data_IF_236386107620
#
_entry.id   IF_236386107620
#
_cell.length_a   1.000
_cell.length_b   1.000
_cell.length_c   1.000
_cell.angle_alpha   90.00
_cell.angle_beta   90.00
_cell.angle_gamma   90.00
#
_symmetry.space_group_name_H-M   'P 1'
#
loop_
_entity.id
_entity.type
_entity.pdbx_description
1 polymer ?
#
# COMPACT_ATOMS: atom_id res chain seq x y z
N UNK A 1 -1.95 12.75 3.72
CA UNK A 1 -2.01 11.72 2.92
C UNK A 1 -3.67 11.87 2.03
N UNK A 2 -4.66 12.12 2.30
CA UNK A 2 -5.90 12.33 2.41
C UNK A 2 -5.74 13.22 0.29
N UNK A 3 -5.28 14.28 0.62
CA UNK A 3 -5.45 15.13 -0.34
C UNK A 3 -4.02 14.80 -1.82
N UNK A 4 -3.17 13.70 -1.39
CA UNK A 4 -2.59 13.75 -2.34
C UNK A 4 -3.11 12.05 -3.35
N UNK A 5 -4.20 11.03 -2.22
CA UNK A 5 -5.06 9.93 -3.26
C UNK A 5 -5.61 10.99 -4.04
N UNK A 6 -6.91 12.21 -3.17
CA UNK A 6 -7.93 12.63 -4.10
C UNK A 6 -6.67 13.87 -5.96
N UNK A 7 -5.73 13.86 -5.46
CA UNK A 7 -4.66 14.40 -6.71
C UNK A 7 -4.76 13.12 -7.41
N UNK A 8 -3.92 12.09 -7.00
CA UNK A 8 -3.68 10.86 -8.36
C UNK A 8 -5.32 10.58 -8.64
N UNK A 9 -6.61 10.64 -8.01
CA UNK A 9 -7.41 10.29 -8.91
C UNK A 9 -7.92 11.07 -9.58
N UNK A 10 -7.71 12.43 -9.53
CA UNK A 10 -7.84 13.18 -10.71
C UNK A 10 -7.05 13.36 -11.72
N UNK A 11 -5.37 13.09 -10.97
CA UNK A 11 -4.28 12.93 -12.46
C UNK A 11 -4.92 11.65 -13.46
N UNK A 12 -5.53 10.51 -12.79
CA UNK A 12 -5.94 9.67 -13.71
C UNK A 12 -7.28 9.99 -14.33
N UNK A 13 -8.01 10.75 -14.41
CA UNK A 13 -9.40 11.07 -14.72
C UNK A 13 -8.60 11.62 -15.85
N UNK A 14 -7.64 12.71 -15.82
CA UNK A 14 -7.17 13.80 -16.55
C UNK A 14 -6.37 12.63 -17.57
N UNK A 15 -5.68 11.90 -17.58
CA UNK A 15 -4.71 11.09 -18.31
C UNK A 15 -5.44 10.72 -19.46
N UNK A 16 -7.03 10.17 -18.71
CA UNK A 16 -7.54 9.26 -19.25
C UNK A 16 -8.61 10.19 -20.77
N UNK A 17 -8.28 11.64 -20.52
CA UNK A 17 -9.04 12.32 -21.28
C UNK A 17 -8.12 13.05 -22.11
N UNK A 18 -7.26 12.08 -22.37
CA UNK A 18 -5.61 12.72 -23.25
C UNK A 18 -5.22 14.21 -22.47
N UNK A 19 -5.77 15.00 -21.53
CA UNK A 19 -5.58 16.06 -20.89
C UNK A 19 -4.00 15.50 -20.10
N UNK A 20 -2.52 14.85 -20.41
CA UNK A 20 -1.64 14.47 -20.17
C UNK A 20 -0.91 15.77 -19.27
N UNK A 21 -0.59 16.97 -19.87
CA UNK A 21 -0.50 18.23 -19.22
C UNK A 21 -0.87 18.70 -17.97
N UNK A 22 -2.02 18.46 -17.64
CA UNK A 22 -2.84 18.86 -16.26
C UNK A 22 -2.49 17.69 -15.80
N UNK A 23 -2.68 16.54 -15.94
CA UNK A 23 -2.30 15.10 -15.22
C UNK A 23 -0.82 15.36 -15.18
N UNK A 24 0.70 15.68 -15.64
CA UNK A 24 1.95 15.49 -15.22
C UNK A 24 1.94 16.91 -13.80
N UNK A 25 1.12 18.00 -14.02
CA UNK A 25 1.22 19.13 -12.83
C UNK A 25 0.43 18.86 -11.71
N UNK A 26 -0.61 17.83 -11.92
CA UNK A 26 -0.89 17.11 -11.11
C UNK A 26 -0.18 16.22 -9.61
N UNK A 27 0.48 15.66 -10.46
CA UNK A 27 1.66 14.45 -10.54
C UNK A 27 2.70 15.48 -9.52
N UNK A 28 3.02 16.52 -9.90
CA UNK A 28 4.25 17.54 -9.82
C UNK A 28 4.08 17.65 -7.96
N UNK A 29 2.54 18.70 -7.89
CA UNK A 29 2.40 18.78 -7.07
C UNK A 29 1.92 17.57 -5.64
N UNK A 30 1.74 16.28 -6.61
CA UNK A 30 1.76 15.37 -5.44
C UNK A 30 3.18 14.82 -4.82
N UNK A 31 3.89 15.03 -5.63
CA UNK A 31 5.60 14.46 -5.69
C UNK A 31 6.01 15.50 -4.35
N UNK A 32 5.59 16.76 -4.81
CA UNK A 32 6.40 18.19 -3.92
C UNK A 32 5.52 17.97 -2.48
N UNK A 33 4.72 17.28 -2.20
CA UNK A 33 3.92 17.30 -0.77
C UNK A 33 4.74 15.85 0.19
N UNK A 34 4.89 14.96 -1.12
CA UNK A 34 5.69 14.07 -0.27
C UNK A 34 7.38 14.15 -0.09
N UNK A 35 7.99 15.22 -0.72
CA UNK A 35 9.70 15.56 -0.05
C UNK A 35 9.43 16.20 1.17
N UNK A 36 8.76 16.54 1.86
CA UNK A 36 8.42 17.16 2.84
C UNK A 36 7.63 16.30 3.88
N UNK A 37 8.25 14.81 4.46
CA UNK A 37 7.20 14.39 4.99
C UNK A 37 7.56 14.53 6.36
N UNK A 38 6.17 14.85 7.31
CA UNK A 38 6.04 15.65 8.54
C UNK A 38 6.87 14.09 9.47
N UNK A 39 7.53 15.00 10.38
CA UNK A 39 8.03 14.10 11.65
C UNK A 39 7.39 12.42 12.29
N UNK A 40 6.63 12.73 11.60
CA UNK A 40 4.89 11.91 12.02
C UNK A 40 4.93 10.33 11.41
N UNK A 41 5.84 10.45 9.96
CA UNK A 41 6.38 9.66 9.51
C UNK A 41 6.99 8.09 9.35
N UNK A 42 7.79 8.51 11.08
CA UNK A 42 8.42 6.94 11.51
C UNK A 42 7.72 6.50 12.35
N UNK A 43 6.40 6.86 12.52
CA UNK A 43 6.03 6.04 13.70
C UNK A 43 5.06 4.70 12.65
N UNK A 44 4.61 5.11 11.42
CA UNK A 44 3.43 4.61 10.55
C UNK A 44 3.92 4.84 9.26
N UNK A 45 5.44 4.46 9.03
CA UNK A 45 5.99 4.25 8.18
C UNK A 45 5.59 3.21 6.57
N UNK A 46 4.46 2.38 6.67
CA UNK A 46 4.13 1.09 6.42
C UNK A 46 3.09 1.46 5.80
N UNK A 47 1.89 2.51 6.36
CA UNK A 47 0.90 2.49 6.23
C UNK A 47 0.61 3.47 4.90
N UNK A 48 -0.82 3.43 4.33
CA UNK A 48 -1.04 4.32 2.85
C UNK A 48 -0.40 5.37 2.92
N UNK A 49 -1.22 6.12 3.96
CA UNK A 49 -0.71 7.52 4.86
C UNK A 49 1.21 7.82 5.35
N UNK A 50 1.72 7.17 5.15
CA UNK A 50 2.90 6.94 5.57
C UNK A 50 3.81 7.06 4.52
N UNK A 51 5.03 7.56 4.57
CA UNK A 51 6.30 7.31 4.15
C UNK A 51 6.19 6.18 3.01
N UNK A 52 6.00 4.57 3.11
CA UNK A 52 6.55 3.71 1.77
C UNK A 52 5.02 3.42 1.09
N UNK A 53 4.49 3.00 1.74
CA UNK A 53 2.60 2.91 1.42
C UNK A 53 2.39 3.83 0.81
N UNK A 54 2.28 5.53 0.82
CA UNK A 54 2.01 6.14 -0.53
C UNK A 54 2.90 6.70 -1.38
N UNK A 55 4.65 6.38 -1.12
CA UNK A 55 5.10 6.52 -2.15
C UNK A 55 5.13 4.83 -3.08
N UNK A 56 4.82 4.06 -2.24
CA UNK A 56 4.23 2.44 -3.43
C UNK A 56 3.34 3.04 -4.02
N UNK A 57 2.58 4.00 -3.85
CA UNK A 57 0.76 3.67 -4.59
C UNK A 57 1.24 5.14 -5.31
N UNK A 58 1.72 5.99 -5.38
CA UNK A 58 1.90 7.22 -6.44
C UNK A 58 3.12 6.52 -7.23
N UNK A 59 3.67 6.22 -6.88
CA UNK A 59 5.13 5.75 -8.00
C UNK A 59 4.45 4.44 -8.90
N UNK A 60 3.23 3.98 -8.10
CA UNK A 60 2.68 2.60 -8.91
C UNK A 60 1.38 3.55 -10.18
N UNK A 61 0.98 4.20 -9.55
CA UNK A 61 0.08 4.76 -10.67
C UNK A 61 0.44 5.88 -11.57
N UNK A 62 1.59 6.50 -11.40
CA UNK A 62 2.54 7.13 -12.37
C UNK A 62 3.01 6.19 -13.60
N UNK A 63 3.38 5.48 -13.08
CA UNK A 63 4.08 3.92 -14.17
C UNK A 63 2.52 3.75 -14.83
N UNK A 64 1.26 2.91 -13.80
CA UNK A 64 0.03 2.62 -14.94
C UNK A 64 -0.36 3.73 -15.47
N UNK A 65 -0.10 5.15 -15.45
CA UNK A 65 -0.24 6.05 -16.45
C UNK A 65 0.55 6.58 -17.52
N UNK A 66 1.52 6.17 -17.25
CA UNK A 66 2.71 6.97 -18.29
C UNK A 66 3.55 6.14 -18.77
N UNK A 67 3.53 5.00 -18.37
CA UNK A 67 3.98 3.43 -18.99
C UNK A 67 5.88 4.15 -18.81
N UNK A 68 6.37 4.74 -17.97
CA UNK A 68 7.65 5.37 -17.93
C UNK A 68 8.66 4.00 -17.39
N UNK A 69 9.88 3.59 -17.45
CA UNK A 69 10.13 2.55 -17.16
C UNK A 69 11.09 2.83 -15.72
N UNK A 70 11.04 3.97 -15.83
CA UNK A 70 12.16 4.93 -14.63
C UNK A 70 11.32 4.56 -13.55
N UNK A 71 10.13 5.15 -13.78
CA UNK A 71 8.66 4.59 -12.66
C UNK A 71 8.51 3.29 -12.01
N UNK A 72 8.48 2.36 -13.12
CA UNK A 72 8.50 0.77 -13.08
C UNK A 72 9.82 0.43 -11.92
N UNK A 73 11.03 0.61 -12.58
CA UNK A 73 12.18 0.32 -11.58
C UNK A 73 12.06 0.80 -9.99
N UNK A 74 11.79 1.87 -9.89
CA UNK A 74 11.03 2.43 -9.14
C UNK A 74 10.21 1.82 -7.78
N UNK A 75 9.10 1.21 -8.55
CA UNK A 75 7.71 0.83 -7.72
C UNK A 75 8.92 -0.95 -7.39
N UNK A 76 9.41 -1.14 -7.98
CA UNK A 76 10.13 -2.43 -7.95
C UNK A 76 11.28 -2.30 -6.86
N UNK A 77 12.02 -1.09 -6.52
CA UNK A 77 12.85 -0.90 -5.34
C UNK A 77 11.83 -0.91 -4.30
N UNK A 78 11.16 0.27 -4.45
CA UNK A 78 10.10 0.32 -3.37
C UNK A 78 9.38 -1.03 -2.55
N UNK A 79 8.89 -1.97 -3.37
CA UNK A 79 8.41 -3.07 -3.33
C UNK A 79 9.13 -3.85 -2.30
N UNK A 80 10.31 -4.01 -3.05
CA UNK A 80 11.16 -4.75 -2.03
C UNK A 80 12.14 -3.94 -0.86
N UNK A 81 12.26 -2.93 -0.76
CA UNK A 81 12.51 -1.96 0.36
C UNK A 81 11.10 -2.25 1.45
N UNK A 82 9.49 -2.09 1.20
CA UNK A 82 9.15 -2.98 1.79
C UNK A 82 8.66 -3.62 2.58
N UNK A 83 8.78 -4.70 1.70
CA UNK A 83 9.14 -6.29 2.38
C UNK A 83 10.43 -6.62 3.02
N UNK A 84 11.52 -6.06 2.53
CA UNK A 84 12.42 -6.54 3.03
C UNK A 84 12.82 -5.50 5.05
N UNK A 85 11.92 -4.93 4.88
CA UNK A 85 12.14 -4.00 6.33
C UNK A 85 10.63 -4.73 7.24
N UNK A 86 10.00 -5.07 6.63
CA UNK A 86 8.63 -5.75 6.93
C UNK A 86 8.98 -7.37 7.72
N UNK A 87 9.76 -8.09 6.42
CA UNK A 87 10.25 -9.45 7.16
C UNK A 87 11.18 -9.23 8.43
N UNK A 88 11.86 -8.04 8.80
CA UNK A 88 12.61 -8.12 10.47
C UNK A 88 11.52 -7.34 11.23
N UNK A 89 10.60 -7.36 11.32
CA UNK A 89 9.68 -6.76 12.43
C UNK A 89 8.12 -7.85 12.57
N UNK A 90 7.67 -7.83 13.81
CA UNK A 90 7.05 -8.13 14.27
C UNK A 90 5.70 -7.95 14.33
N UNK A 91 4.63 -8.42 13.86
CA UNK A 91 3.07 -7.89 13.74
C UNK A 91 3.02 -7.98 15.68
N UNK A 92 3.56 -7.19 16.39
CA UNK A 92 3.53 -6.85 17.70
C UNK A 92 2.34 -6.25 18.23
N UNK A 93 1.64 -4.63 17.41
CA UNK A 93 0.94 -4.39 17.77
C UNK A 93 -0.25 -4.15 16.68
N UNK A 94 -1.61 -4.61 17.48
CA UNK A 94 -2.95 -4.89 16.63
C UNK A 94 -3.44 -3.34 16.18
N UNK A 95 -3.69 -2.44 17.29
CA UNK A 95 -4.03 -1.29 16.54
C UNK A 95 -3.11 -0.45 15.45
N UNK A 96 -1.53 -0.29 15.18
CA UNK A 96 -1.05 0.21 14.69
C UNK A 96 -0.76 -0.73 13.57
N UNK A 97 -1.09 -2.37 13.35
CA UNK A 97 -0.57 -3.22 12.29
C UNK A 97 -1.77 -3.25 11.40
N UNK A 98 -2.63 -3.30 12.46
CA UNK A 98 -4.39 -3.94 11.52
C UNK A 98 -5.34 -2.52 11.04
N UNK A 99 -4.57 -1.35 10.97
CA UNK A 99 -5.46 -0.21 10.45
C UNK A 99 -5.14 -0.20 8.64
N UNK A 100 -6.48 0.03 7.87
CA UNK A 100 -6.11 -0.36 6.52
C UNK A 100 -5.25 1.56 6.29
N UNK A 101 -5.71 2.23 6.90
CA UNK A 101 -5.23 3.60 6.56
C UNK A 101 -4.21 3.99 6.85
N UNK A 102 -3.72 3.84 8.41
CA UNK A 102 -2.69 4.03 9.42
C UNK A 102 -1.48 3.24 9.86
N UNK A 103 -2.10 1.61 9.42
CA UNK A 103 -1.16 0.26 9.29
C UNK A 103 -0.85 -0.02 8.51
N UNK A 104 -0.32 -1.43 8.62
CA UNK A 104 0.33 -2.10 7.11
C UNK A 104 -1.07 -2.55 6.51
N UNK A 105 -2.22 -3.02 6.84
CA UNK A 105 -3.21 -3.51 6.31
C UNK A 105 -3.70 -2.94 4.56
N UNK A 106 -3.13 -1.81 4.89
CA UNK A 106 -3.68 -1.09 3.09
C UNK A 106 -2.56 -1.42 2.49
N UNK A 107 -1.40 -1.46 3.31
CA UNK A 107 -0.04 -1.45 2.07
C UNK A 107 0.40 -2.63 1.81
N UNK A 108 -0.35 -3.89 2.47
CA UNK A 108 -0.35 -5.08 1.95
C UNK A 108 -1.65 -5.40 1.33
N UNK A 109 -2.49 -4.60 0.84
CA UNK A 109 -3.25 -5.13 0.39
C UNK A 109 -3.20 -4.29 -0.85
N UNK A 110 -2.36 -2.91 -1.07
CA UNK A 110 -1.71 -2.69 -2.32
C UNK A 110 -0.69 -3.21 -3.04
N UNK A 111 0.23 -4.30 -1.91
CA UNK A 111 1.02 -5.15 -2.79
C UNK A 111 0.48 -6.06 -3.30
N UNK A 112 -0.76 -6.79 -2.70
CA UNK A 112 -1.53 -7.76 -3.36
C UNK A 112 -2.21 -7.66 -4.73
N UNK A 113 -2.40 -6.02 -4.62
CA UNK A 113 -3.12 -5.58 -5.95
C UNK A 113 -2.12 -5.22 -7.00
N UNK A 114 -1.00 -5.30 -6.67
CA UNK A 114 -0.13 -5.22 -7.52
C UNK A 114 0.82 -6.26 -8.05
N UNK A 115 1.11 -6.85 -7.08
CA UNK A 115 1.29 -8.68 -7.47
C UNK A 115 0.55 -9.33 -8.51
N UNK A 116 -0.77 -9.25 -7.80
CA UNK A 116 -2.19 -9.17 -9.32
C UNK A 116 -1.91 -8.93 -10.84
N UNK A 117 -1.73 -7.91 -11.05
CA UNK A 117 -1.61 -6.86 -11.84
C UNK A 117 -0.05 -6.86 -12.61
N UNK A 118 0.80 -7.64 -11.94
CA UNK A 118 1.76 -7.11 -12.82
C UNK A 118 3.06 -8.67 -12.66
N UNK A 119 2.74 -9.12 -13.45
CA UNK A 119 3.45 -10.92 -13.20
C UNK A 119 4.98 -10.94 -13.35
N UNK A 120 5.58 -9.84 -13.57
CA UNK A 120 7.14 -9.55 -13.50
C UNK A 120 7.09 -9.68 -11.53
N UNK A 121 7.05 -8.78 -11.45
CA UNK A 121 6.58 -8.41 -10.14
C UNK A 121 6.30 -9.40 -9.02
N UNK A 122 4.97 -9.89 -9.58
CA UNK A 122 4.64 -11.51 -9.08
C UNK A 122 5.62 -12.83 -8.66
N UNK A 123 6.42 -13.19 -10.01
CA UNK A 123 7.46 -13.72 -10.17
C UNK A 123 8.75 -13.73 -9.20
N UNK A 124 9.27 -12.09 -8.73
CA UNK A 124 9.89 -11.88 -8.18
C UNK A 124 9.78 -11.72 -6.24
N UNK A 125 8.64 -11.49 -6.42
CA UNK A 125 8.01 -11.10 -4.82
C UNK A 125 7.23 -12.14 -3.95
N UNK A 126 6.99 -13.05 -4.94
CA UNK A 126 5.75 -13.89 -4.40
C UNK A 126 5.83 -14.55 -3.28
N UNK A 127 7.49 -15.09 -3.12
CA UNK A 127 7.36 -16.23 -1.70
C UNK A 127 8.11 -15.23 -0.70
N UNK A 128 8.76 -14.10 -0.49
CA UNK A 128 8.73 -12.91 0.77
C UNK A 128 6.75 -12.23 0.76
N UNK A 129 6.54 -12.24 0.13
CA UNK A 129 5.09 -11.44 0.17
C UNK A 129 3.88 -13.06 0.59
N UNK A 130 3.77 -13.96 0.16
CA UNK A 130 2.97 -15.50 0.73
C UNK A 130 3.38 -15.27 2.71
N UNK A 131 5.06 -15.66 2.41
CA UNK A 131 5.64 -15.31 3.88
C UNK A 131 4.90 -13.92 5.00
N UNK A 132 5.05 -12.93 4.34
CA UNK A 132 4.39 -11.67 5.44
C UNK A 132 2.83 -11.97 5.43
N UNK A 133 2.23 -12.36 4.00
CA UNK A 133 0.96 -12.67 4.14
C UNK A 133 0.07 -12.93 5.39
N UNK A 134 0.71 -14.50 4.84
CA UNK A 134 0.37 -15.71 6.19
C UNK A 134 0.62 -15.17 7.99
N UNK A 135 1.66 -14.31 7.65
CA UNK A 135 2.12 -13.32 9.17
C UNK A 135 1.27 -13.00 9.66
N UNK A 136 0.73 -11.73 8.80
CA UNK A 136 -0.53 -10.91 9.13
C UNK A 136 -1.73 -11.99 9.12
N UNK A 137 -2.53 -12.36 8.08
CA UNK A 137 -3.29 -13.20 8.43
C UNK A 137 -3.29 -13.74 9.88
N UNK A 138 -2.44 -14.59 10.20
CA UNK A 138 -2.27 -15.55 11.69
C UNK A 138 -2.45 -14.62 12.59
N UNK A 139 -1.92 -13.22 12.33
CA UNK A 139 -1.86 -12.09 13.72
C UNK A 139 -3.24 -11.67 14.06
N UNK A 140 -3.71 -11.10 12.43
CA UNK A 140 -5.25 -10.74 12.61
C UNK A 140 -6.11 -11.85 12.93
N UNK A 141 -6.07 -13.19 13.01
CA UNK A 141 -7.03 -14.01 13.50
C UNK A 141 -6.85 -13.63 15.07
N UNK A 142 -5.78 -13.82 15.48
CA UNK A 142 -5.28 -14.24 16.78
C UNK A 142 -5.88 -12.99 17.38
N UNK A 143 -5.74 -11.43 16.80
CA UNK A 143 -6.15 -10.17 17.43
C UNK A 143 -7.96 -10.28 17.49
N UNK A 144 -8.43 -10.87 16.35
CA UNK A 144 -9.64 -10.49 15.98
C UNK A 144 -10.38 -11.36 17.17
N UNK A 145 -10.24 -12.94 17.32
CA UNK A 145 -10.42 -13.60 18.30
C UNK A 145 -10.44 -13.39 19.70
N UNK A 146 -9.56 -12.34 19.95
CA UNK A 146 -8.95 -11.69 21.77
C UNK A 146 -9.56 -10.23 21.73
N UNK A 147 -10.96 -10.44 20.82
CA UNK A 147 -11.49 -9.22 20.56
C UNK A 147 -10.55 -7.86 21.41
N UNK A 148 -9.53 -7.41 20.13
CA UNK A 148 -8.42 -6.50 20.52
C UNK A 148 -9.52 -5.28 19.23
N UNK A 149 -10.40 -5.74 18.57
CA UNK A 149 -10.80 -4.77 17.99
C UNK A 149 -12.22 -4.41 18.24
N UNK A 150 -12.29 -2.97 18.35
CA UNK A 150 -13.28 -1.85 18.93
C UNK A 150 -14.20 -1.25 17.48
N UNK A 151 -13.38 -1.19 16.78
CA UNK A 151 -13.83 -0.68 15.19
C UNK A 151 -14.72 -1.90 14.98
N UNK A 152 -15.86 -2.00 13.50
CA UNK A 152 -16.32 -1.81 12.51
C UNK A 152 -16.04 -1.76 11.25
N UNK A 153 -15.48 -0.45 11.09
CA UNK A 153 -15.07 0.55 9.93
C UNK A 153 -13.99 0.16 9.11
N UNK A 154 -14.46 0.45 7.83
CA UNK A 154 -12.88 0.15 6.89
C UNK A 154 -11.71 0.60 6.99
N UNK A 155 -11.79 1.86 7.26
CA UNK A 155 -10.71 2.75 7.35
C UNK A 155 -9.79 2.33 8.81
N UNK A 156 -10.39 1.94 9.84
CA UNK A 156 -10.13 1.97 11.46
C UNK A 156 -9.90 0.58 11.67
N UNK A 157 -11.28 -0.33 11.30
CA UNK A 157 -11.14 -1.40 11.94
C UNK A 157 -11.32 -2.85 11.15
N UNK A 158 -12.16 -3.44 11.31
CA UNK A 158 -12.26 -5.19 11.05
C UNK A 158 -12.33 -5.27 9.75
N UNK A 159 -13.18 -4.14 9.07
CA UNK A 159 -13.54 -4.43 7.55
C UNK A 159 -12.83 -3.99 6.83
N UNK A 160 -12.08 -3.71 6.67
CA UNK A 160 -10.49 -2.77 5.89
C UNK A 160 -9.52 -4.07 6.13
N UNK A 161 -9.36 -4.92 7.18
CA UNK A 161 -8.64 -6.33 7.32
C UNK A 161 -9.09 -7.35 6.42
N UNK A 162 -10.49 -7.48 6.70
CA UNK A 162 -11.24 -8.71 5.83
C UNK A 162 -11.22 -8.56 4.43
N UNK A 163 -11.44 -6.94 4.33
CA UNK A 163 -11.20 -6.64 3.08
C UNK A 163 -9.44 -7.21 2.12
N UNK A 164 -8.72 -6.84 2.83
CA UNK A 164 -7.08 -7.03 3.16
C UNK A 164 -7.33 -8.74 2.44
N UNK A 165 -7.43 -9.51 3.64
CA UNK A 165 -7.28 -11.04 3.64
C UNK A 165 -7.89 -10.93 2.44
N UNK A 166 -9.54 -11.33 2.49
CA UNK A 166 -9.92 -11.20 0.76
C UNK A 166 -9.21 -10.88 -0.92
N UNK A 167 -8.39 -10.09 -0.66
CA UNK A 167 -7.43 -9.52 -1.37
C UNK A 167 -5.82 -10.40 -1.62
N UNK A 168 -5.50 -10.92 -0.72
CA UNK A 168 -4.63 -12.11 -0.41
C UNK A 168 -4.70 -13.19 -0.77
N UNK A 169 -5.95 -13.49 -0.57
CA UNK A 169 -6.83 -14.67 -0.87
C UNK A 169 -6.78 -15.23 -2.25
N UNK A 170 -6.88 -14.10 -3.26
CA UNK A 170 -6.56 -14.31 -4.65
C UNK A 170 -5.51 -14.53 -5.25
N UNK A 171 -4.56 -14.52 -4.35
CA UNK A 171 -2.99 -14.67 -4.92
C UNK A 171 -2.56 -16.00 -4.24
N UNK A 172 -2.81 -15.94 -2.82
CA UNK A 172 -2.35 -17.27 -1.88
C UNK A 172 -3.58 -18.41 -1.47
N UNK A 173 -3.09 -19.46 -1.66
CA UNK A 173 -4.60 -20.55 -0.71
C UNK A 173 -4.86 -20.06 0.41
N UNK A 174 -5.27 -19.39 0.89
CA UNK A 174 -5.95 -19.49 2.91
C UNK A 174 -6.44 -20.64 3.07
#
# INVERSE_FOLDING_TARGET
GGIIFYILAYAKVFSKLEDKLYADRLLENAKDALKNPSKIAEKNAFSLYGFWGSSLYIKYNEYLMFDDKTDYACVFDLIKTIIDKRLQQRFENAENDFDFMHGFSGTIYLLAEILRNDNKIFITFFDDFDYISRKYIDAFFYSFLNGTFSEIGFAHGISGNIATVAMISKLIPI
#
